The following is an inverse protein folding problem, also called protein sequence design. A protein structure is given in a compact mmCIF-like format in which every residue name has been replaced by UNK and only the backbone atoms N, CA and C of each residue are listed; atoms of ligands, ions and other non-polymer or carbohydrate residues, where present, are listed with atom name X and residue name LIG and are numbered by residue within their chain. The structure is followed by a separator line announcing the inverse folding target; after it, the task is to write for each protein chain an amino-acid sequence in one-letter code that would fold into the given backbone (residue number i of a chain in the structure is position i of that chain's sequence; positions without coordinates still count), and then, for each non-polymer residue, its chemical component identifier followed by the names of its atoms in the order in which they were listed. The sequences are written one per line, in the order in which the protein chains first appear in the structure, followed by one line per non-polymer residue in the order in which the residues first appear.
data_IF_086249395519
#
_entry.id   IF_086249395519
#
_cell.length_a   1.000
_cell.length_b   1.000
_cell.length_c   1.000
_cell.angle_alpha   90.00
_cell.angle_beta   90.00
_cell.angle_gamma   90.00
#
_symmetry.space_group_name_H-M   'P 1'
#
loop_
_entity.id
_entity.type
_entity.pdbx_description
1 polymer ?
#
# COMPACT_ATOMS: atom_id res chain seq x y z
N UNK A 1 -31.89 -46.03 26.82
CA UNK A 1 -30.91 -44.79 27.07
C UNK A 1 -30.13 -44.49 26.32
N UNK A 2 -30.24 -44.62 25.22
CA UNK A 2 -29.75 -44.04 23.63
C UNK A 2 -28.48 -42.91 24.19
N UNK A 3 -27.62 -42.74 24.14
CA UNK A 3 -26.44 -41.76 23.82
C UNK A 3 -26.16 -41.37 22.49
N UNK A 4 -26.57 -40.61 22.30
CA UNK A 4 -26.54 -40.02 20.79
C UNK A 4 -24.85 -39.26 20.76
N UNK A 5 -23.98 -39.71 20.24
CA UNK A 5 -22.54 -38.84 20.35
C UNK A 5 -22.56 -37.46 19.42
N UNK A 6 -22.51 -36.65 19.74
CA UNK A 6 -22.42 -35.33 19.14
C UNK A 6 -20.92 -35.52 18.29
N UNK A 7 -20.41 -35.76 16.92
CA UNK A 7 -19.06 -35.58 16.88
C UNK A 7 -19.37 -33.95 16.31
N UNK A 8 -18.42 -33.28 17.05
CA UNK A 8 -18.02 -31.74 16.55
C UNK A 8 -17.10 -32.05 15.43
N UNK A 9 -17.38 -31.86 14.11
CA UNK A 9 -16.73 -31.87 13.26
C UNK A 9 -15.67 -30.68 13.35
N UNK A 10 -14.63 -30.56 13.90
CA UNK A 10 -13.30 -29.51 13.94
C UNK A 10 -12.53 -29.47 12.63
N UNK A 11 -13.11 -28.43 11.94
CA UNK A 11 -13.25 -27.62 11.06
C UNK A 11 -11.33 -27.47 10.82
N UNK A 12 -10.66 -27.85 10.19
CA UNK A 12 -9.39 -27.68 10.23
C UNK A 12 -9.24 -26.55 9.10
N UNK A 13 -9.34 -24.68 9.53
CA UNK A 13 -8.86 -23.85 8.78
C UNK A 13 -7.30 -24.26 8.43
N UNK A 14 -6.83 -24.35 6.97
CA UNK A 14 -5.68 -24.56 6.43
C UNK A 14 -5.39 -23.25 6.62
N UNK A 15 -4.43 -23.03 6.93
CA UNK A 15 -3.82 -21.54 6.55
C UNK A 15 -3.18 -21.49 5.38
N UNK A 16 -3.66 -19.98 4.40
CA UNK A 16 -3.70 -19.49 3.34
C UNK A 16 -2.27 -19.25 3.53
N UNK A 17 -1.81 -19.71 2.13
CA UNK A 17 -0.36 -19.83 1.56
C UNK A 17 0.29 -18.41 1.98
N UNK A 18 1.26 -18.03 2.63
CA UNK A 18 1.75 -16.53 2.47
C UNK A 18 1.92 -15.59 1.28
N UNK A 19 1.49 -14.88 0.81
CA UNK A 19 1.22 -14.46 -0.40
C UNK A 19 2.81 -13.34 -0.49
N UNK A 20 2.92 -13.56 -1.51
CA UNK A 20 4.40 -12.53 -1.94
C UNK A 20 3.90 -11.21 -2.34
N UNK A 21 4.75 -10.35 -1.48
CA UNK A 21 4.15 -8.46 -1.79
C UNK A 21 4.91 -7.94 -2.88
N UNK A 22 4.89 -7.73 -4.10
CA UNK A 22 5.26 -6.54 -5.27
C UNK A 22 4.81 -5.18 -4.37
N UNK A 23 5.61 -4.36 -4.29
CA UNK A 23 5.26 -2.64 -4.11
C UNK A 23 5.99 -2.35 -5.18
N UNK A 24 4.91 -1.69 -6.33
CA UNK A 24 5.60 -0.74 -7.29
C UNK A 24 5.05 0.91 -6.97
N UNK A 25 5.85 1.63 -7.03
CA UNK A 25 6.43 2.81 -6.50
C UNK A 25 6.02 3.68 -8.05
N UNK A 26 5.55 4.10 -8.81
CA UNK A 26 5.87 5.50 -9.25
C UNK A 26 5.89 6.99 -8.74
N UNK A 27 6.79 7.65 -9.77
CA UNK A 27 7.21 8.89 -8.51
C UNK A 27 6.38 10.07 -9.54
N UNK A 28 6.25 11.06 -9.44
CA UNK A 28 6.06 12.33 -10.20
C UNK A 28 4.80 12.38 -11.53
N UNK A 29 3.86 11.15 -10.69
CA UNK A 29 2.74 10.70 -11.45
C UNK A 29 1.41 11.36 -10.91
N UNK A 30 0.53 11.34 -11.94
CA UNK A 30 -0.76 11.62 -11.59
C UNK A 30 -1.92 10.98 -12.47
N UNK A 31 -2.99 10.83 -11.98
CA UNK A 31 -4.20 9.78 -12.91
C UNK A 31 -4.23 10.03 -14.46
N UNK A 32 -2.79 10.42 -15.26
CA UNK A 32 -2.24 10.17 -16.47
C UNK A 32 -2.61 8.80 -17.18
N UNK A 33 -3.20 8.26 -17.20
CA UNK A 33 -3.56 6.74 -17.55
C UNK A 33 -4.20 6.51 -18.09
N UNK A 34 -3.90 5.36 -19.00
CA UNK A 34 -5.33 5.21 -19.87
C UNK A 34 -6.49 4.04 -18.99
N UNK A 35 -6.38 3.34 -17.97
CA UNK A 35 -7.82 3.28 -16.85
C UNK A 35 -7.72 3.96 -16.05
N UNK A 36 -7.16 5.67 -16.02
CA UNK A 36 -8.65 6.61 -15.62
C UNK A 36 -8.71 7.23 -16.49
N UNK A 37 -8.73 6.85 -17.56
CA UNK A 37 -9.45 8.05 -18.66
C UNK A 37 -8.87 8.69 -19.58
N UNK A 38 -7.50 9.25 -19.34
CA UNK A 38 -6.78 9.86 -20.45
C UNK A 38 -6.55 8.86 -21.54
N UNK A 39 -7.03 9.99 -22.67
CA UNK A 39 -7.17 9.42 -23.68
C UNK A 39 -5.75 9.57 -24.73
N UNK A 40 -4.64 9.74 -24.42
CA UNK A 40 -3.21 10.36 -24.58
C UNK A 40 -2.52 9.04 -24.14
N UNK A 41 -2.44 8.53 -23.23
CA UNK A 41 -1.80 7.18 -22.01
C UNK A 41 -2.20 6.13 -22.53
N UNK A 42 -0.45 5.63 -23.33
CA UNK A 42 -0.33 4.39 -23.54
C UNK A 42 0.54 3.71 -22.34
N UNK A 43 -1.19 2.99 -22.01
CA UNK A 43 -0.22 2.09 -20.60
C UNK A 43 -0.83 0.63 -20.00
N UNK A 44 -0.77 0.10 -21.42
CA UNK A 44 -1.29 -1.09 -21.67
C UNK A 44 -0.89 -2.26 -19.99
N UNK A 45 -0.05 -2.30 -19.83
CA UNK A 45 0.14 -3.27 -18.64
C UNK A 45 -0.57 -2.85 -17.16
N UNK A 46 -0.52 -1.36 -17.01
CA UNK A 46 -1.31 -0.76 -15.99
C UNK A 46 -2.42 -0.98 -16.23
N UNK A 47 -3.00 -0.62 -17.18
CA UNK A 47 -4.73 -0.70 -17.41
C UNK A 47 -4.52 -2.25 -17.66
N UNK A 48 -4.35 -3.56 -17.51
CA UNK A 48 -4.30 -5.11 -17.88
C UNK A 48 -4.21 -5.09 -16.12
N UNK A 49 -3.25 -4.45 -15.26
CA UNK A 49 -3.24 -4.52 -13.99
C UNK A 49 -4.69 -4.07 -13.32
N UNK A 50 -5.19 -2.79 -13.63
CA UNK A 50 -6.13 -1.98 -13.30
C UNK A 50 -7.41 -3.43 -13.30
N UNK A 51 -7.84 -3.89 -14.71
CA UNK A 51 -9.08 -4.54 -14.77
C UNK A 51 -8.72 -6.13 -14.01
N UNK A 52 -7.67 -6.12 -13.41
CA UNK A 52 -7.50 -7.70 -12.65
C UNK A 52 -7.73 -7.29 -11.48
N UNK A 53 -7.84 -6.23 -10.73
CA UNK A 53 -7.32 -5.84 -9.13
C UNK A 53 -8.58 -4.86 -9.20
N UNK A 54 -8.10 -3.70 -7.69
CA UNK A 54 -8.91 -2.66 -7.65
C UNK A 54 -8.31 -1.25 -7.58
N UNK A 55 -8.91 -0.24 -8.31
CA UNK A 55 -8.46 0.43 -8.63
C UNK A 55 -9.30 2.23 -8.13
N UNK A 56 -8.21 2.61 -7.24
CA UNK A 56 -8.69 3.85 -6.33
C UNK A 56 -8.83 4.61 -7.02
N UNK A 57 -10.23 5.24 -7.36
CA UNK A 57 -10.22 6.63 -7.95
C UNK A 57 -10.47 8.10 -6.95
N UNK A 58 -9.88 8.02 -5.32
CA UNK A 58 -9.65 8.94 -4.73
C UNK A 58 -8.28 8.23 -3.80
N UNK A 59 -7.59 8.66 -4.03
CA UNK A 59 -5.69 8.26 -3.77
C UNK A 59 -5.03 9.63 -3.23
N UNK A 60 -4.72 9.86 -2.23
CA UNK A 60 -3.80 11.30 -2.09
C UNK A 60 -2.67 10.64 -1.29
N UNK A 61 -1.92 11.01 -1.84
CA UNK A 61 -0.49 11.32 -1.17
C UNK A 61 -0.30 12.27 -0.06
N UNK A 62 0.54 11.79 1.22
CA UNK A 62 0.50 12.69 2.24
C UNK A 62 1.01 13.69 2.21
N UNK A 63 2.19 13.71 1.29
CA UNK A 63 2.19 15.09 0.72
C UNK A 63 3.29 15.25 -0.62
N UNK A 64 3.27 16.59 -1.28
CA UNK A 64 3.74 16.70 -2.60
C UNK A 64 5.14 16.63 -2.78
N UNK A 65 5.51 16.16 -1.95
CA UNK A 65 7.23 16.05 -2.06
C UNK A 65 8.33 14.81 -1.88
N UNK A 66 8.71 14.07 -3.47
CA UNK A 66 8.84 12.84 -3.20
C UNK A 66 9.93 11.87 -1.77
N UNK A 67 10.64 12.60 -1.50
CA UNK A 67 11.58 12.41 -0.02
C UNK A 67 10.27 11.90 1.07
N UNK A 68 9.11 13.27 1.69
CA UNK A 68 8.18 13.07 2.40
C UNK A 68 7.37 11.90 1.91
N UNK A 69 6.64 11.85 0.65
CA UNK A 69 5.65 11.42 0.22
C UNK A 69 6.70 9.57 0.63
N UNK A 70 7.88 9.37 0.06
CA UNK A 70 8.38 8.06 0.61
C UNK A 70 8.86 7.70 1.76
N UNK A 71 8.71 8.91 2.49
CA UNK A 71 9.00 8.65 4.16
C UNK A 71 7.66 8.10 4.80
N UNK A 72 6.48 8.61 4.26
CA UNK A 72 4.98 7.82 4.68
C UNK A 72 4.70 7.03 4.08
N UNK A 73 5.27 6.41 3.21
CA UNK A 73 4.62 5.26 2.26
C UNK A 73 5.53 4.31 3.06
N UNK A 74 6.55 4.26 3.43
CA UNK A 74 7.66 3.35 4.19
C UNK A 74 7.53 3.52 6.12
N UNK A 75 7.08 4.02 6.58
CA UNK A 75 6.81 4.60 7.85
C UNK A 75 5.32 3.85 8.16
N UNK A 76 4.51 4.37 6.84
CA UNK A 76 2.76 4.21 7.54
C UNK A 76 2.69 5.52 8.47
N UNK A 77 3.21 6.56 8.75
CA UNK A 77 2.91 7.76 9.39
C UNK A 77 2.61 8.63 8.76
N UNK A 78 1.90 9.70 8.81
CA UNK A 78 1.68 11.23 8.33
C UNK A 78 3.52 12.12 8.43
N UNK A 79 3.22 12.74 7.28
CA UNK A 79 4.91 13.76 7.08
C UNK A 79 4.64 14.42 8.62
N UNK A 80 4.17 15.17 9.03
CA UNK A 80 3.46 16.53 10.50
C UNK A 80 4.07 15.35 11.62
N UNK A 81 3.78 14.36 11.50
CA UNK A 81 4.28 12.84 12.80
C UNK A 81 5.93 12.73 12.71
N UNK A 82 5.85 12.62 11.79
CA UNK A 82 7.58 12.17 11.77
C UNK A 82 8.64 13.90 11.79
N UNK A 83 7.77 14.91 11.72
CA UNK A 83 8.33 16.32 11.03
C UNK A 83 9.30 16.33 10.02
N UNK A 84 9.05 15.57 9.24
CA UNK A 84 9.63 15.00 7.67
C UNK A 84 8.68 16.19 6.38
N UNK A 85 7.43 16.98 6.71
CA UNK A 85 6.92 17.66 6.11
C UNK A 85 7.30 18.88 5.18
N UNK A 86 8.41 18.99 5.45
CA UNK A 86 9.41 19.82 4.61
C UNK A 86 10.41 19.10 4.34
N UNK A 87 10.70 19.08 2.75
CA UNK A 87 11.93 18.55 2.30
C UNK A 87 13.38 18.79 2.94
N UNK A 88 14.04 19.89 3.63
CA UNK A 88 14.64 20.12 4.72
C UNK A 88 14.33 20.22 6.06
N UNK A 89 14.49 18.95 6.67
CA UNK A 89 13.52 19.13 8.14
C UNK A 89 14.81 18.69 8.91
N UNK A 90 14.79 19.46 9.96
CA UNK A 90 16.17 19.19 10.85
C UNK A 90 15.64 18.50 12.29
N UNK A 91 14.56 17.71 12.39
CA UNK A 91 13.59 17.22 13.20
C UNK A 91 14.04 15.76 13.63
N UNK A 92 14.29 15.74 14.41
CA UNK A 92 15.25 13.83 14.73
C UNK A 92 14.32 13.61 15.04
N UNK A 93 14.06 12.38 14.24
CA UNK A 93 13.20 10.87 13.84
C UNK A 93 13.52 9.90 15.43
N UNK A 94 12.48 9.46 15.62
CA UNK A 94 12.47 8.52 16.63
C UNK A 94 12.95 7.19 16.22
N UNK A 95 13.83 6.82 16.98
CA UNK A 95 14.77 5.28 16.87
C UNK A 95 14.05 4.38 16.26
N UNK A 96 12.92 4.52 16.79
CA UNK A 96 11.76 3.43 16.84
C UNK A 96 11.05 3.16 15.26
N UNK A 97 11.32 3.83 14.59
CA UNK A 97 10.62 3.93 13.28
C UNK A 97 11.89 3.91 11.97
N UNK A 98 12.06 2.69 11.84
CA UNK A 98 13.20 2.19 11.05
C UNK A 98 12.60 2.46 9.53
N UNK A 99 13.89 3.02 8.65
CA UNK A 99 13.96 3.88 7.44
C UNK A 99 14.21 2.77 6.60
N UNK A 100 14.41 2.99 5.00
CA UNK A 100 14.59 2.16 3.94
C UNK A 100 16.60 2.68 4.29
N UNK A 101 17.64 1.57 4.02
CA UNK A 101 17.10 0.60 3.50
C UNK A 101 17.23 -0.67 4.33
N UNK A 102 17.35 -0.17 5.72
CA UNK A 102 17.45 -1.09 6.98
C UNK A 102 16.20 -2.21 6.32
#
# INVERSE_FOLDING_TARGET
MSLIFLALACSQTVAADRPNILWITSEDNSAYLGCYGDPLASTPNLDQLASQGVRYRSAFANAPVCSTARTTLITGMYATTLGVHHHRSRVTIPERFKLYPE
#
